data_IF_178499810006
#
_entry.id   IF_178499810006
#
_cell.length_a   1.000
_cell.length_b   1.000
_cell.length_c   1.000
_cell.angle_alpha   90.00
_cell.angle_beta   90.00
_cell.angle_gamma   90.00
#
_symmetry.space_group_name_H-M   'P 1'
#
loop_
_entity.id
_entity.type
_entity.pdbx_description
1 polymer ?
#
# COMPACT_ATOMS: atom_id res chain seq x y z
N UNK A 1 -13.49 -35.54 -1.63
CA UNK A 1 -13.08 -34.46 -2.11
C UNK A 1 -13.12 -33.47 -2.36
N UNK A 2 -14.21 -32.80 -1.44
CA UNK A 2 -14.67 -31.41 -1.49
C UNK A 2 -13.44 -30.41 -0.77
N UNK A 3 -12.84 -30.90 0.15
CA UNK A 3 -12.37 -30.51 1.19
C UNK A 3 -11.01 -29.38 0.64
N UNK A 4 -10.39 -29.72 -0.71
CA UNK A 4 -8.68 -29.64 -0.83
C UNK A 4 -8.57 -29.06 -2.37
N UNK A 5 -10.13 -29.12 -3.04
CA UNK A 5 -10.04 -27.91 -3.92
C UNK A 5 -10.51 -26.30 -3.35
N UNK A 6 -11.16 -26.44 -2.11
CA UNK A 6 -11.47 -25.34 -1.52
C UNK A 6 -10.46 -24.86 -0.92
N UNK A 7 -9.51 -25.51 -0.21
CA UNK A 7 -8.13 -25.03 0.31
C UNK A 7 -7.24 -24.58 -1.02
N UNK A 8 -7.06 -25.26 -2.06
CA UNK A 8 -6.29 -24.48 -2.89
C UNK A 8 -6.43 -23.46 -3.36
N UNK A 9 -8.00 -22.83 -3.77
CA UNK A 9 -8.35 -21.51 -4.20
C UNK A 9 -8.39 -20.90 -3.67
N UNK A 10 -8.44 -20.82 -1.91
CA UNK A 10 -8.27 -20.19 -0.83
C UNK A 10 -6.72 -19.70 -0.56
N UNK A 11 -5.81 -20.74 -1.29
CA UNK A 11 -4.05 -20.55 -1.06
C UNK A 11 -3.80 -19.48 -2.30
N UNK A 12 -4.52 -19.76 -3.20
CA UNK A 12 -4.10 -19.37 -4.64
C UNK A 12 -4.76 -17.29 -4.34
N UNK A 13 -5.77 -17.04 -3.76
CA UNK A 13 -6.44 -15.67 -3.62
C UNK A 13 -5.52 -15.19 -2.27
N UNK A 14 -5.05 -15.82 -1.30
CA UNK A 14 -4.38 -15.25 0.16
C UNK A 14 -3.08 -15.01 -1.29
N UNK A 15 -2.31 -15.98 -1.58
CA UNK A 15 -1.42 -15.53 -2.89
C UNK A 15 -1.36 -14.23 -3.17
N UNK A 16 -2.02 -13.97 -3.93
CA UNK A 16 -2.67 -13.35 -4.84
C UNK A 16 -2.63 -11.42 -4.08
N UNK A 17 -3.62 -11.82 -2.83
CA UNK A 17 -3.59 -10.56 -2.66
C UNK A 17 -2.17 -9.79 -2.19
N UNK A 18 -1.69 -11.10 -0.89
CA UNK A 18 -0.32 -10.87 -0.55
C UNK A 18 1.08 -10.25 -1.62
N UNK A 19 0.79 -10.55 -2.95
CA UNK A 19 1.24 -10.05 -4.06
C UNK A 19 0.98 -8.35 -4.42
N UNK A 20 -0.37 -8.48 -4.69
CA UNK A 20 -1.03 -6.69 -4.32
C UNK A 20 -0.30 -5.89 -3.49
N UNK A 21 -0.53 -6.99 -2.08
CA UNK A 21 0.17 -5.75 -1.11
C UNK A 21 1.41 -5.25 -1.72
N UNK A 22 2.46 -6.21 -1.76
CA UNK A 22 3.30 -5.87 -2.18
C UNK A 22 4.14 -5.41 -3.37
N UNK A 23 3.07 -5.13 -4.06
CA UNK A 23 3.23 -3.96 -4.94
C UNK A 23 2.47 -2.78 -4.69
N UNK A 24 1.70 -2.57 -3.92
CA UNK A 24 0.95 -1.27 -3.48
C UNK A 24 2.14 -0.50 -2.44
N UNK A 25 2.91 -1.66 -1.67
CA UNK A 25 4.00 -1.18 -0.86
C UNK A 25 5.67 -0.49 -1.93
N UNK A 26 5.92 -1.43 -2.75
CA UNK A 26 6.47 -0.44 -4.02
C UNK A 26 6.09 0.76 -4.69
N UNK A 27 5.07 0.78 -5.26
CA UNK A 27 4.09 1.92 -5.53
C UNK A 27 4.10 2.90 -4.60
N UNK A 28 4.09 2.63 -3.24
CA UNK A 28 4.12 3.93 -2.42
C UNK A 28 5.54 4.87 -2.18
N UNK A 29 6.68 3.91 -2.73
CA UNK A 29 7.65 5.09 -2.49
C UNK A 29 8.39 5.54 -4.26
N UNK A 30 7.39 4.88 -5.25
CA UNK A 30 7.74 5.16 -6.82
C UNK A 30 7.09 6.34 -7.28
N UNK A 31 5.64 6.43 -7.07
CA UNK A 31 4.43 6.84 -7.51
C UNK A 31 4.66 8.69 -6.68
N UNK A 32 5.11 8.49 -5.78
CA UNK A 32 4.80 10.24 -4.87
C UNK A 32 5.69 10.50 -5.59
N UNK A 33 6.91 10.16 -5.58
CA UNK A 33 8.55 10.56 -6.38
C UNK A 33 8.45 11.31 -7.74
N UNK A 34 7.34 10.21 -8.23
CA UNK A 34 7.37 10.57 -9.78
C UNK A 34 5.83 11.93 -10.11
N UNK A 35 5.42 11.57 -9.15
CA UNK A 35 4.27 12.96 -9.15
C UNK A 35 4.91 14.35 -8.78
N UNK A 36 6.01 14.54 -7.76
CA UNK A 36 6.33 15.22 -7.25
C UNK A 36 7.11 16.08 -8.16
N UNK A 37 7.91 15.07 -8.94
CA UNK A 37 8.97 15.63 -10.22
C UNK A 37 8.18 16.07 -11.33
N UNK A 38 6.81 15.44 -11.65
CA UNK A 38 6.05 15.85 -12.84
C UNK A 38 5.59 17.15 -12.55
N UNK A 39 4.73 17.59 -11.17
CA UNK A 39 4.53 18.47 -10.79
C UNK A 39 5.00 19.95 -10.82
N UNK A 40 6.73 19.64 -9.97
CA UNK A 40 7.41 20.32 -10.08
C UNK A 40 8.01 21.21 -11.85
N UNK A 41 8.10 20.21 -11.99
CA UNK A 41 9.27 20.64 -13.35
C UNK A 41 8.62 21.07 -14.69
N UNK A 42 6.87 21.15 -14.78
CA UNK A 42 6.07 21.69 -16.03
C UNK A 42 6.41 22.97 -15.80
N UNK A 43 6.84 24.24 -16.95
CA UNK A 43 6.39 25.81 -16.37
C UNK A 43 4.84 25.70 -16.32
N UNK A 44 4.24 26.70 -15.87
CA UNK A 44 3.10 26.74 -14.86
C UNK A 44 2.65 25.94 -14.09
N UNK A 45 3.80 25.33 -13.44
CA UNK A 45 2.98 23.64 -12.66
C UNK A 45 2.57 24.15 -11.24
N UNK A 46 2.55 23.56 -10.52
CA UNK A 46 1.88 23.96 -9.11
C UNK A 46 2.89 23.98 -8.12
N UNK A 47 2.40 25.00 -6.98
CA UNK A 47 3.66 24.89 -5.77
C UNK A 47 4.37 24.44 -5.62
N UNK A 48 5.59 24.14 -4.84
CA UNK A 48 6.53 22.83 -4.24
C UNK A 48 5.87 21.92 -3.11
N UNK A 49 4.80 22.89 -2.51
CA UNK A 49 3.99 22.33 -1.51
C UNK A 49 2.88 21.57 -1.35
N UNK A 50 2.30 21.98 -2.93
CA UNK A 50 1.42 21.60 -3.28
C UNK A 50 1.29 20.01 -3.80
N UNK A 51 2.71 19.93 -4.29
CA UNK A 51 3.32 19.12 -5.33
C UNK A 51 3.58 18.20 -3.87
N UNK A 52 4.21 18.59 -2.92
CA UNK A 52 4.30 17.65 -1.49
C UNK A 52 3.19 17.13 -1.11
N UNK A 53 2.15 18.10 -0.89
CA UNK A 53 1.01 17.30 -0.09
C UNK A 53 0.20 16.59 -0.85
N UNK A 54 -0.29 16.48 -2.26
CA UNK A 54 -0.64 15.45 -3.09
C UNK A 54 0.30 14.41 -3.05
N UNK A 55 1.84 14.30 -3.14
CA UNK A 55 2.83 13.20 -2.97
C UNK A 55 2.51 12.36 -1.34
N UNK A 56 2.16 13.05 -0.58
CA UNK A 56 2.05 12.54 0.67
C UNK A 56 0.65 12.11 0.99
N UNK A 57 -0.57 12.54 0.30
CA UNK A 57 -1.82 12.18 0.63
C UNK A 57 -1.71 10.35 -0.62
N UNK A 58 -0.79 10.48 -1.20
CA UNK A 58 -1.03 9.60 -2.37
C UNK A 58 -0.21 8.42 -1.92
N UNK A 59 0.74 9.02 -0.95
CA UNK A 59 2.00 7.89 -0.18
C UNK A 59 1.24 7.01 0.79
N UNK A 60 0.56 7.69 1.54
CA UNK A 60 -0.76 7.30 2.91
C UNK A 60 -1.52 6.60 2.19
N UNK A 61 -2.45 6.71 1.11
CA UNK A 61 -3.11 5.72 0.76
C UNK A 61 -3.04 4.53 0.37
N UNK A 62 -1.47 4.72 -0.12
CA UNK A 62 -1.14 3.25 -0.63
C UNK A 62 -0.92 2.35 0.52
N UNK A 63 -0.41 3.54 1.40
CA UNK A 63 0.40 2.57 2.89
C UNK A 63 -0.74 1.73 3.11
N UNK A 64 -2.20 2.43 3.53
CA UNK A 64 -3.44 2.02 4.12
C UNK A 64 -4.07 1.02 3.14
N UNK A 65 -3.88 0.91 1.88
CA UNK A 65 -4.22 -0.36 0.70
C UNK A 65 -3.34 -1.03 1.42
N UNK A 66 -1.81 -1.48 1.85
CA UNK A 66 -1.70 -2.98 2.23
C UNK A 66 -2.36 -3.32 3.35
N UNK A 67 -2.69 -2.51 4.13
CA UNK A 67 -2.81 -2.95 5.95
C UNK A 67 -4.49 -3.57 5.17
N UNK A 68 -5.30 -3.12 4.14
CA UNK A 68 -6.69 -3.25 3.85
C UNK A 68 -6.30 -4.91 2.98
N UNK A 69 -5.81 -5.06 2.37
CA UNK A 69 -5.29 -6.52 1.94
C UNK A 69 -4.81 -7.80 2.86
N UNK A 70 -4.00 -6.79 3.92
CA UNK A 70 -3.56 -7.72 5.09
C UNK A 70 -5.19 -8.25 5.89
N UNK A 71 -5.78 -7.32 6.07
CA UNK A 71 -7.05 -7.81 6.58
C UNK A 71 -7.99 -8.48 5.90
N UNK A 72 -8.13 -8.28 4.31
CA UNK A 72 -9.03 -9.19 3.71
C UNK A 72 -8.77 -10.42 3.86
N UNK A 73 -6.80 -10.45 3.94
CA UNK A 73 -6.21 -12.05 3.91
C UNK A 73 -6.97 -12.83 5.65
N UNK A 74 -6.50 -12.22 6.50
CA UNK A 74 -6.51 -12.56 7.95
C UNK A 74 -7.93 -12.53 7.53
N UNK A 75 -9.45 -12.35 7.30
CA UNK A 75 -10.47 -12.25 7.33
C UNK A 75 -11.26 -13.61 6.57
N UNK A 76 -10.63 -13.67 5.48
CA UNK A 76 -10.54 -14.69 4.68
C UNK A 76 -10.58 -16.19 5.07
N UNK A 77 -8.82 -16.46 5.47
CA UNK A 77 -8.56 -17.28 6.10
C UNK A 77 -8.86 -17.94 7.68
N UNK A 78 -10.16 -16.71 8.38
CA UNK A 78 -10.09 -16.49 9.71
C UNK A 78 -9.13 -16.85 10.74
N UNK A 79 -7.99 -16.68 10.08
CA UNK A 79 -6.86 -16.19 11.14
C UNK A 79 -6.39 -14.49 10.96
N UNK A 80 -6.52 -14.05 12.11
CA UNK A 80 -6.21 -12.75 12.60
C UNK A 80 -4.48 -12.65 12.99
N UNK A 81 -3.74 -13.45 12.80
CA UNK A 81 -2.57 -13.46 12.99
C UNK A 81 -1.93 -12.83 11.59
N UNK A 82 -2.65 -13.20 10.46
CA UNK A 82 -1.83 -12.69 9.45
C UNK A 82 -2.24 -11.09 8.90
N UNK A 83 -2.75 -10.39 10.09
CA UNK A 83 -3.12 -9.65 9.74
C UNK A 83 -2.11 -8.40 10.07
N UNK A 84 -1.14 -9.18 11.48
CA UNK A 84 -0.62 -8.32 12.15
C UNK A 84 1.16 -7.86 11.04
N UNK A 85 1.53 -8.73 10.40
CA UNK A 85 2.48 -8.26 9.53
C UNK A 85 2.08 -7.30 8.47
N UNK A 86 1.14 -7.30 7.81
CA UNK A 86 0.50 -6.23 7.12
C UNK A 86 0.10 -5.03 7.25
N UNK A 87 -0.84 -4.64 8.84
CA UNK A 87 -0.69 -3.84 9.43
C UNK A 87 0.76 -2.88 9.99
N UNK A 88 1.60 -3.68 10.76
CA UNK A 88 2.96 -3.75 10.77
C UNK A 88 3.18 -2.52 9.58
N UNK A 89 3.72 -3.44 8.56
CA UNK A 89 3.94 -2.88 6.91
C UNK A 89 3.24 -1.22 6.83
N UNK A 90 2.33 -1.60 7.03
CA UNK A 90 1.64 -0.24 6.30
C UNK A 90 1.74 1.00 7.46
N UNK A 91 1.97 0.72 8.72
CA UNK A 91 2.45 1.50 9.59
C UNK A 91 3.88 1.91 9.29
N UNK A 92 4.87 0.92 9.55
CA UNK A 92 6.18 1.68 8.88
C UNK A 92 6.42 2.46 7.54
N UNK A 93 5.40 1.90 6.64
CA UNK A 93 5.80 2.92 5.99
C UNK A 93 4.81 4.26 5.59
N UNK A 94 3.59 4.63 6.71
CA UNK A 94 3.77 5.70 6.94
C UNK A 94 4.44 6.75 7.75
N UNK A 95 5.26 6.00 8.87
CA UNK A 95 6.29 6.61 8.96
C UNK A 95 7.62 7.08 8.40
N UNK A 96 7.33 6.20 7.19
CA UNK A 96 8.88 6.48 6.26
C UNK A 96 8.29 7.64 5.24
N UNK A 97 7.16 7.68 5.32
CA UNK A 97 6.64 8.56 4.01
C UNK A 97 6.14 9.95 4.72
N UNK A 98 6.16 9.82 6.14
CA UNK A 98 5.54 10.98 7.01
C UNK A 98 6.26 12.30 5.99
N UNK A 99 6.01 13.62 5.96
CA UNK A 99 6.31 14.76 5.28
C UNK A 99 7.17 15.56 6.54
N UNK A 100 8.32 15.62 6.46
CA UNK A 100 9.36 16.03 7.42
C UNK A 100 8.98 17.58 7.32
N UNK A 101 8.33 18.40 8.29
CA UNK A 101 7.97 19.96 8.04
C UNK A 101 9.35 20.33 8.15
N UNK A 102 9.41 21.06 7.25
CA UNK A 102 10.25 21.99 6.86
C UNK A 102 9.80 22.86 7.02
#
# INVERSE_FOLDING_TARGET
>A
MNKEIGNFELDSMGMNLAVMAVVMAVLSFVVPKFLKRNMVSKPGGQSPRQAQFVAGVVSWALSESVAIYGFIIANSSKNFGLFVPFAAGALALLFVHRPKQG
#
